data_IF_603256473088
#
_entry.id   IF_603256473088
#
_cell.length_a   1.000
_cell.length_b   1.000
_cell.length_c   1.000
_cell.angle_alpha   90.00
_cell.angle_beta   90.00
_cell.angle_gamma   90.00
#
_symmetry.space_group_name_H-M   'P 1'
#
loop_
_entity.id
_entity.type
_entity.pdbx_description
1 polymer ?
#
# COMPACT_ATOMS: atom_id res chain seq x y z
N UNK A 1 1.99 1.42 3.11
CA UNK A 1 1.73 3.32 3.21
C UNK A 1 0.22 3.75 3.40
N UNK A 2 -0.59 3.94 3.38
CA UNK A 2 -1.82 4.68 3.52
C UNK A 2 -2.60 3.61 2.61
N UNK A 3 -3.31 2.98 2.85
CA UNK A 3 -4.33 2.10 2.28
C UNK A 3 -6.08 2.37 2.28
N UNK A 4 -6.72 2.58 1.42
CA UNK A 4 -8.29 3.43 1.32
C UNK A 4 -8.72 2.15 1.76
N UNK A 5 -9.69 2.07 3.20
CA UNK A 5 -10.29 1.09 3.67
C UNK A 5 -11.11 2.21 4.66
N UNK A 6 -12.74 0.91 5.02
CA UNK A 6 -13.27 1.68 5.94
C UNK A 6 -12.63 2.44 6.70
N UNK A 7 -11.76 2.10 8.05
CA UNK A 7 -11.39 2.93 8.57
C UNK A 7 -10.52 4.13 8.62
N UNK A 8 -9.87 3.93 7.13
CA UNK A 8 -9.18 4.89 7.04
C UNK A 8 -10.12 6.08 6.32
N UNK A 9 -10.99 5.91 5.67
CA UNK A 9 -12.18 6.64 5.15
C UNK A 9 -12.57 7.43 6.31
N UNK A 10 -12.64 6.90 7.44
CA UNK A 10 -13.18 8.11 8.58
C UNK A 10 -12.17 8.64 9.29
N UNK A 11 -10.45 8.67 8.57
CA UNK A 11 -9.90 9.65 9.69
C UNK A 11 -10.13 11.00 9.22
N UNK A 12 -9.54 12.07 10.21
CA UNK A 12 -9.88 13.42 9.90
C UNK A 12 -8.95 14.11 8.56
N UNK A 13 -10.03 14.67 7.72
CA UNK A 13 -9.64 15.19 6.61
C UNK A 13 -7.64 15.62 6.45
N UNK A 14 -7.48 16.40 7.57
CA UNK A 14 -5.67 16.32 7.81
C UNK A 14 -4.81 15.81 7.64
N UNK A 15 -4.98 14.43 7.86
CA UNK A 15 -4.67 13.00 8.26
C UNK A 15 -4.29 12.72 6.45
N UNK A 16 -5.45 12.37 6.06
CA UNK A 16 -6.02 11.62 4.71
C UNK A 16 -4.84 13.01 3.66
N UNK A 17 -4.86 14.54 3.43
CA UNK A 17 -4.27 15.34 3.29
C UNK A 17 -2.57 15.09 3.33
N UNK A 18 -2.56 14.83 4.20
CA UNK A 18 -0.93 14.58 4.24
C UNK A 18 -0.60 13.41 3.83
N UNK A 19 -1.37 12.14 4.10
CA UNK A 19 -1.01 11.27 3.42
C UNK A 19 -0.90 11.20 1.72
N UNK A 20 -1.62 12.09 1.26
CA UNK A 20 -1.82 11.90 -0.09
C UNK A 20 -0.45 12.74 -0.65
N UNK A 21 0.01 14.12 0.21
CA UNK A 21 1.13 14.81 0.17
C UNK A 21 2.21 13.74 -0.25
N UNK A 22 2.49 12.81 0.58
CA UNK A 22 3.80 11.76 1.34
C UNK A 22 3.81 10.70 0.12
N UNK A 23 2.55 10.34 -0.94
CA UNK A 23 2.67 9.24 -1.57
C UNK A 23 3.06 9.96 -3.19
N UNK A 24 4.04 9.81 -3.84
CA UNK A 24 4.40 10.15 -5.15
C UNK A 24 3.43 9.60 -6.35
N UNK A 25 2.44 8.75 -5.92
CA UNK A 25 1.39 8.61 -6.94
C UNK A 25 -0.01 9.46 -7.09
N UNK A 26 0.24 10.50 -5.83
CA UNK A 26 -0.96 11.55 -5.65
C UNK A 26 -2.02 11.19 -5.37
N UNK A 27 -2.16 9.24 -4.65
CA UNK A 27 -3.58 9.05 -4.34
C UNK A 27 -3.18 7.87 -3.33
N UNK A 28 -3.68 7.40 -2.33
CA UNK A 28 -3.72 6.33 -1.37
C UNK A 28 -4.12 4.87 -1.92
N UNK A 29 -3.14 3.77 -1.87
CA UNK A 29 -3.84 2.51 -2.37
C UNK A 29 -4.94 1.97 -1.86
N UNK A 30 -5.12 0.65 -2.95
CA UNK A 30 -6.76 0.15 -2.26
C UNK A 30 -5.95 -1.18 -1.98
N UNK A 31 -7.00 -1.70 -1.06
CA UNK A 31 -6.87 -3.32 -0.35
C UNK A 31 -6.10 -4.36 -1.52
N UNK A 32 -6.85 -3.84 -2.55
CA UNK A 32 -7.11 -4.81 -3.70
C UNK A 32 -5.20 -5.09 -4.52
N UNK A 33 -5.19 -3.54 -3.93
CA UNK A 33 -3.01 -3.25 -5.00
C UNK A 33 -2.64 -3.98 -3.60
N UNK A 34 -2.77 -4.37 -2.32
CA UNK A 34 -1.96 -4.81 -0.96
C UNK A 34 -2.11 -6.72 -1.51
N UNK A 35 -3.70 -6.95 -1.97
CA UNK A 35 -3.87 -8.34 -1.70
C UNK A 35 -2.96 -8.88 -3.13
N UNK A 36 -3.13 -8.25 -4.49
CA UNK A 36 -2.00 -8.64 -5.31
C UNK A 36 -0.88 -9.16 -5.66
N UNK A 37 -0.03 -7.97 -4.91
CA UNK A 37 1.29 -8.60 -4.33
C UNK A 37 1.19 -9.45 -3.46
N UNK A 38 0.39 -9.75 -2.59
CA UNK A 38 0.46 -11.35 -1.34
C UNK A 38 0.11 -12.50 -2.52
N UNK A 39 -0.51 -12.14 -3.48
CA UNK A 39 -1.82 -13.35 -4.15
C UNK A 39 -0.10 -13.48 -5.05
N UNK A 40 1.15 -12.81 -5.67
CA UNK A 40 2.07 -12.86 -6.34
C UNK A 40 2.78 -13.73 -5.58
N UNK A 41 3.52 -13.18 -4.57
CA UNK A 41 4.29 -14.18 -3.61
C UNK A 41 3.66 -15.39 -3.25
N UNK A 42 2.24 -15.67 -2.81
CA UNK A 42 2.00 -16.57 -2.22
C UNK A 42 2.12 -17.87 -3.59
N UNK A 43 2.49 -17.82 -4.90
CA UNK A 43 2.34 -18.24 -6.33
C UNK A 43 3.60 -19.13 -6.34
N UNK A 44 3.89 -19.74 -6.84
CA UNK A 44 4.73 -20.52 -7.98
C UNK A 44 5.75 -19.83 -8.57
N UNK A 45 5.33 -18.18 -9.32
CA UNK A 45 6.04 -17.39 -9.61
C UNK A 45 6.59 -16.53 -8.18
N UNK A 46 6.69 -16.62 -7.35
CA UNK A 46 8.02 -16.16 -6.21
C UNK A 46 8.88 -17.23 -5.28
N UNK A 47 8.85 -18.57 -6.33
CA UNK A 47 9.26 -19.67 -5.69
C UNK A 47 11.25 -19.56 -4.85
N UNK A 48 11.27 -18.28 -5.47
CA UNK A 48 12.65 -18.10 -5.23
C UNK A 48 13.25 -16.53 -4.02
N UNK A 49 11.87 -15.97 -3.81
CA UNK A 49 11.76 -14.57 -3.06
C UNK A 49 11.45 -15.27 -1.55
N UNK A 50 12.41 -14.99 -0.77
CA UNK A 50 12.35 -15.44 0.74
C UNK A 50 13.27 -13.98 1.29
N UNK A 51 12.54 -14.12 2.81
CA UNK A 51 13.17 -13.55 3.26
C UNK A 51 13.06 -11.85 2.98
N UNK A 52 11.88 -11.34 1.99
CA UNK A 52 12.09 -10.31 1.99
C UNK A 52 10.69 -9.44 2.47
N UNK A 53 10.97 -7.98 2.46
CA UNK A 53 10.14 -7.06 2.99
C UNK A 53 9.66 -6.22 1.86
N UNK A 54 8.22 -6.34 1.08
CA UNK A 54 7.73 -5.56 -0.25
C UNK A 54 7.20 -4.52 0.41
N UNK A 55 7.49 -3.43 0.37
CA UNK A 55 6.84 -2.01 0.48
C UNK A 55 5.76 -1.70 -0.44
N UNK A 56 3.90 -1.51 -0.20
CA UNK A 56 3.30 -1.46 -0.80
C UNK A 56 2.57 0.31 -0.15
N UNK A 57 3.37 0.80 -0.55
CA UNK A 57 3.18 2.56 0.03
C UNK A 57 3.16 3.60 -1.11
N UNK A 58 3.05 3.16 -2.58
CA UNK A 58 2.79 4.22 -3.81
C UNK A 58 4.10 5.23 -3.63
N UNK A 59 5.64 4.74 -2.80
CA UNK A 59 6.32 6.07 -2.81
C UNK A 59 6.14 7.09 -1.58
N UNK A 60 4.95 6.36 -0.51
CA UNK A 60 5.38 7.07 0.51
C UNK A 60 6.86 7.82 1.42
N UNK A 61 7.83 6.89 1.63
CA UNK A 61 8.74 6.33 2.32
C UNK A 61 9.77 6.67 1.89
N UNK A 62 10.40 7.02 0.42
CA UNK A 62 11.44 7.59 -0.05
C UNK A 62 11.87 8.66 0.11
#
# INVERSE_FOLDING_TARGET
GYILTPLTQNLPQQILDQALAETVLGRLGRPEEVAHTILFLCSELARHITGAVIKIDGGQYI
#
